data_IF_165119663024
#
_entry.id   IF_165119663024
#
_cell.length_a   1.000
_cell.length_b   1.000
_cell.length_c   1.000
_cell.angle_alpha   90.00
_cell.angle_beta   90.00
_cell.angle_gamma   90.00
#
_symmetry.space_group_name_H-M   'P 1'
#
loop_
_entity.id
_entity.type
_entity.pdbx_description
1 polymer ?
#
# COMPACT_ATOMS: atom_id res chain seq x y z
N UNK A 1 -5.70 -12.99 -29.42
CA UNK A 1 -5.28 -13.28 -28.27
C UNK A 1 -3.67 -13.36 -28.32
N UNK A 2 -2.92 -12.85 -28.10
CA UNK A 2 -1.49 -12.74 -27.49
C UNK A 2 -1.45 -13.93 -26.32
N UNK A 3 -1.37 -14.80 -26.78
CA UNK A 3 -0.61 -15.97 -25.85
C UNK A 3 0.71 -15.35 -24.97
N UNK A 4 0.45 -15.18 -23.30
CA UNK A 4 1.54 -14.55 -22.70
C UNK A 4 2.80 -16.07 -22.97
N UNK A 5 3.87 -15.55 -22.86
CA UNK A 5 5.16 -16.72 -22.83
C UNK A 5 5.22 -17.83 -21.52
N UNK A 6 5.22 -18.80 -21.57
CA UNK A 6 5.06 -19.75 -20.61
C UNK A 6 6.90 -20.10 -20.16
N UNK A 7 7.05 -18.88 -19.02
CA UNK A 7 7.99 -18.75 -17.80
C UNK A 7 8.38 -20.81 -18.26
N UNK A 8 9.88 -20.59 -18.91
CA UNK A 8 10.44 -22.17 -18.77
C UNK A 8 10.45 -22.39 -17.28
N UNK A 9 10.13 -23.61 -16.83
CA UNK A 9 10.57 -24.22 -15.35
C UNK A 9 11.88 -23.60 -14.93
N UNK A 10 12.96 -22.62 -13.87
CA UNK A 10 14.06 -23.04 -14.01
C UNK A 10 14.09 -24.67 -13.44
N UNK A 11 15.07 -25.61 -14.26
CA UNK A 11 15.40 -26.80 -13.68
C UNK A 11 16.38 -27.18 -12.29
N UNK A 12 15.57 -27.36 -11.21
CA UNK A 12 16.61 -27.67 -10.39
C UNK A 12 17.20 -29.07 -10.54
N UNK A 13 18.52 -28.88 -10.35
CA UNK A 13 19.89 -30.21 -10.17
C UNK A 13 19.10 -30.75 -8.89
N UNK A 14 18.46 -32.14 -8.88
CA UNK A 14 18.38 -32.77 -8.01
C UNK A 14 19.64 -33.58 -7.09
N UNK A 15 20.28 -33.72 -8.06
CA UNK A 15 21.86 -34.07 -7.77
C UNK A 15 22.79 -33.64 -6.58
N UNK A 16 22.10 -32.18 -6.47
CA UNK A 16 22.87 -31.22 -5.25
C UNK A 16 22.69 -31.75 -4.19
N UNK A 17 21.33 -32.51 -3.83
CA UNK A 17 20.62 -32.61 -2.76
C UNK A 17 21.19 -33.64 -2.07
N UNK A 18 22.12 -34.61 -2.26
CA UNK A 18 22.90 -35.67 -2.00
C UNK A 18 21.85 -36.82 -1.47
N UNK A 19 20.51 -37.13 -1.84
CA UNK A 19 19.33 -37.96 -1.12
C UNK A 19 19.74 -39.12 -1.75
N UNK A 20 18.96 -40.52 -0.91
CA UNK A 20 18.99 -41.47 -1.54
C UNK A 20 17.60 -41.82 -2.61
N UNK A 21 17.62 -42.74 -3.33
CA UNK A 21 16.76 -43.02 -4.37
C UNK A 21 15.13 -43.18 -3.40
N UNK A 22 14.96 -43.30 -2.80
CA UNK A 22 13.63 -43.44 -1.92
C UNK A 22 12.95 -41.73 -1.16
N UNK A 23 14.03 -41.10 -1.00
CA UNK A 23 13.70 -39.70 -0.45
C UNK A 23 13.69 -38.72 -1.73
N UNK A 24 14.59 -39.01 -3.06
CA UNK A 24 14.32 -38.59 -4.22
C UNK A 24 12.88 -38.83 -4.73
N UNK A 25 12.13 -40.45 -4.91
CA UNK A 25 11.40 -40.68 -5.29
C UNK A 25 9.92 -39.39 -4.94
N UNK A 26 10.11 -39.81 -3.39
CA UNK A 26 8.79 -38.44 -2.33
C UNK A 26 9.07 -37.48 -2.73
N UNK A 27 10.42 -36.36 -2.71
CA UNK A 27 10.76 -35.25 -3.79
C UNK A 27 9.96 -35.21 -5.12
N UNK A 28 10.17 -35.82 -5.78
CA UNK A 28 9.92 -35.94 -7.40
C UNK A 28 8.01 -35.89 -6.97
N UNK A 29 7.52 -36.76 -6.04
CA UNK A 29 6.24 -36.47 -5.62
C UNK A 29 5.47 -35.00 -5.05
N UNK A 30 6.50 -34.71 -4.21
CA UNK A 30 5.61 -33.18 -3.60
C UNK A 30 5.74 -32.44 -4.64
N UNK A 31 7.09 -32.55 -5.79
CA UNK A 31 7.02 -31.66 -6.95
C UNK A 31 5.37 -31.60 -8.13
N UNK A 32 5.39 -32.65 -8.11
CA UNK A 32 4.49 -32.98 -8.97
C UNK A 32 2.83 -32.63 -8.56
N UNK A 33 3.00 -32.53 -7.36
CA UNK A 33 1.70 -32.35 -6.50
C UNK A 33 1.98 -30.78 -6.26
N UNK A 34 2.48 -30.19 -6.17
CA UNK A 34 3.05 -28.65 -6.11
C UNK A 34 2.91 -28.09 -7.24
N UNK A 35 2.91 -28.47 -8.60
CA UNK A 35 2.99 -28.65 -9.79
C UNK A 35 1.28 -28.49 -10.48
N UNK A 36 0.39 -28.98 -9.97
CA UNK A 36 -1.04 -29.71 -10.50
C UNK A 36 -1.77 -28.58 -9.69
N UNK A 37 -1.39 -27.62 -8.17
CA UNK A 37 -1.78 -27.06 -7.45
C UNK A 37 -2.67 -25.95 -8.27
N UNK A 38 -3.36 -25.74 -9.32
CA UNK A 38 -3.57 -24.19 -10.00
C UNK A 38 -4.66 -23.46 -9.75
N UNK A 39 -5.65 -23.62 -9.05
CA UNK A 39 -6.73 -22.66 -8.34
C UNK A 39 -7.02 -22.88 -6.79
N UNK A 40 -5.97 -21.72 -6.16
CA UNK A 40 -6.20 -21.84 -4.81
C UNK A 40 -7.47 -21.68 -3.88
N UNK A 41 -8.10 -22.62 -3.60
CA UNK A 41 -9.32 -23.26 -2.79
C UNK A 41 -8.12 -23.22 -1.74
N UNK A 42 -9.42 -22.93 0.01
CA UNK A 42 -8.90 -23.08 0.83
C UNK A 42 -7.86 -24.17 1.22
N UNK A 43 -8.64 -25.49 1.10
CA UNK A 43 -7.62 -26.61 0.85
C UNK A 43 -6.94 -26.91 -0.15
N UNK A 44 -6.63 -26.23 -1.30
CA UNK A 44 -5.50 -26.43 -1.94
C UNK A 44 -3.90 -25.25 -1.11
N UNK A 45 -4.46 -23.96 -0.47
CA UNK A 45 -3.90 -23.44 0.02
C UNK A 45 -2.85 -24.76 1.35
N UNK A 46 -3.22 -25.19 1.70
CA UNK A 46 -3.21 -26.36 3.04
C UNK A 46 -2.25 -27.42 2.43
N UNK A 47 -2.83 -27.82 1.45
CA UNK A 47 -2.83 -28.72 0.34
C UNK A 47 -0.45 -28.38 0.01
N UNK A 48 -0.49 -27.67 -0.55
CA UNK A 48 0.42 -26.81 -1.30
C UNK A 48 1.50 -26.56 0.28
N UNK A 49 1.12 -26.17 1.26
CA UNK A 49 2.00 -26.15 2.44
C UNK A 49 2.05 -27.21 3.14
N UNK A 50 1.10 -28.28 3.15
CA UNK A 50 1.76 -29.74 3.62
C UNK A 50 2.67 -30.22 2.40
N UNK A 51 2.67 -30.30 1.67
CA UNK A 51 4.13 -31.06 -0.14
C UNK A 51 5.37 -29.98 0.78
N UNK A 52 5.12 -28.58 0.91
CA UNK A 52 6.63 -28.16 1.05
C UNK A 52 6.94 -28.60 2.53
N UNK A 53 6.01 -28.83 3.63
CA UNK A 53 6.63 -29.35 4.68
C UNK A 53 7.51 -30.70 4.57
N UNK A 54 6.68 -31.71 3.42
CA UNK A 54 6.68 -32.98 3.76
C UNK A 54 8.27 -33.06 2.89
N UNK A 55 8.73 -32.02 1.47
CA UNK A 55 9.59 -31.56 1.15
C UNK A 55 10.86 -31.09 1.95
N UNK A 56 10.56 -30.20 2.78
CA UNK A 56 11.71 -29.39 3.63
C UNK A 56 12.08 -30.50 4.67
N UNK A 57 11.70 -31.47 5.31
CA UNK A 57 12.32 -32.57 5.90
C UNK A 57 13.22 -33.19 5.36
N UNK A 58 13.14 -33.69 4.02
CA UNK A 58 14.41 -34.15 3.35
C UNK A 58 15.42 -33.14 2.29
N UNK A 59 14.95 -31.98 1.89
CA UNK A 59 16.01 -31.10 1.74
C UNK A 59 16.78 -30.18 2.67
N UNK A 60 18.20 -30.22 2.55
CA UNK A 60 18.67 -29.31 3.13
C UNK A 60 18.19 -27.59 3.11
N UNK A 61 18.14 -26.96 4.62
CA UNK A 61 18.24 -25.51 5.20
C UNK A 61 18.10 -24.66 3.67
N UNK A 62 19.66 -24.68 3.32
CA UNK A 62 20.03 -23.83 2.58
C UNK A 62 19.71 -24.06 1.14
N UNK A 63 18.90 -24.66 0.27
CA UNK A 63 18.87 -25.01 -0.72
C UNK A 63 17.22 -25.77 -1.00
N UNK A 64 16.20 -25.69 0.10
CA UNK A 64 15.33 -25.77 0.26
C UNK A 64 14.43 -24.30 -0.82
N UNK A 65 14.87 -23.16 -0.09
CA UNK A 65 14.36 -22.02 -0.91
C UNK A 65 14.33 -21.84 -2.30
N UNK A 66 15.70 -22.31 -2.79
CA UNK A 66 15.80 -22.54 -4.10
C UNK A 66 15.22 -23.10 -4.89
N UNK A 67 15.41 -24.86 -4.42
CA UNK A 67 14.24 -26.01 -5.10
C UNK A 67 12.94 -25.01 -5.06
N UNK A 68 12.21 -24.62 -3.91
CA UNK A 68 10.36 -24.42 -3.56
C UNK A 68 10.36 -23.49 -4.73
N UNK A 69 11.07 -22.17 -4.88
CA UNK A 69 10.61 -21.07 -6.04
C UNK A 69 10.94 -22.06 -7.52
N UNK A 70 12.03 -23.14 -7.47
CA UNK A 70 11.72 -23.34 -9.08
C UNK A 70 10.81 -24.67 -9.13
N UNK A 71 9.99 -25.21 -8.47
CA UNK A 71 8.92 -26.06 -8.79
C UNK A 71 7.55 -25.33 -8.26
N UNK A 72 7.46 -24.03 -8.01
CA UNK A 72 6.79 -23.00 -8.06
C UNK A 72 6.65 -21.77 -8.65
N UNK A 73 5.18 -21.18 -8.99
CA UNK A 73 4.81 -19.51 -9.61
C UNK A 73 5.58 -18.38 -8.27
N UNK A 74 5.43 -19.15 -6.90
CA UNK A 74 5.34 -17.88 -6.01
C UNK A 74 6.61 -17.56 -5.65
N UNK A 75 6.68 -16.48 -4.60
CA UNK A 75 8.35 -16.18 -4.32
C UNK A 75 8.27 -16.94 -3.19
N UNK A 76 9.96 -16.60 -2.74
CA UNK A 76 10.13 -17.65 -1.27
C UNK A 76 9.11 -17.19 -0.15
N UNK A 77 9.16 -16.04 0.41
CA UNK A 77 8.67 -15.61 1.35
C UNK A 77 6.88 -16.32 1.48
N UNK A 78 6.44 -15.71 -0.13
CA UNK A 78 5.18 -16.40 0.03
C UNK A 78 4.81 -18.11 -0.03
N UNK A 79 6.05 -18.69 0.02
CA UNK A 79 5.98 -20.30 0.06
C UNK A 79 6.61 -20.50 1.91
N UNK A 80 6.83 -19.94 2.20
CA UNK A 80 7.00 -20.04 3.91
C UNK A 80 5.76 -19.73 4.68
N UNK A 81 4.83 -18.79 4.12
CA UNK A 81 3.20 -17.99 4.81
C UNK A 81 2.50 -19.49 4.45
N UNK A 82 2.75 -20.48 2.95
CA UNK A 82 1.74 -21.06 3.23
C UNK A 82 2.23 -22.74 3.96
N UNK A 83 3.60 -22.77 4.39
CA UNK A 83 4.18 -23.87 5.52
C UNK A 83 3.29 -23.63 6.84
N UNK A 84 3.82 -22.23 6.94
CA UNK A 84 3.11 -21.41 8.45
C UNK A 84 1.46 -22.09 8.45
N UNK A 85 1.06 -21.49 7.77
CA UNK A 85 -0.47 -21.94 7.83
C UNK A 85 -1.11 -23.51 7.82
N UNK A 86 -0.16 -23.96 7.07
CA UNK A 86 -1.03 -25.62 7.15
C UNK A 86 -0.37 -26.06 8.15
N UNK A 87 0.75 -26.10 8.32
CA UNK A 87 1.52 -25.92 10.25
C UNK A 87 0.61 -25.74 11.22
N UNK A 88 0.76 -24.58 11.10
CA UNK A 88 0.13 -23.75 12.32
C UNK A 88 -1.68 -23.56 12.56
N UNK A 89 -2.52 -23.77 11.37
CA UNK A 89 -4.18 -24.07 11.50
C UNK A 89 -3.72 -25.44 10.85
N UNK A 90 -3.22 -26.84 11.24
CA UNK A 90 -3.66 -28.05 11.07
C UNK A 90 -4.80 -28.15 11.94
N UNK A 91 -5.54 -27.82 12.78
CA UNK A 91 -6.35 -28.42 13.85
C UNK A 91 -7.51 -27.44 13.19
N UNK A 92 -7.82 -27.05 12.52
CA UNK A 92 -8.74 -26.04 12.47
C UNK A 92 -8.56 -25.74 11.02
N UNK A 93 -8.21 -26.87 9.92
CA UNK A 93 -8.38 -26.80 8.79
C UNK A 93 -10.15 -27.17 8.32
N UNK A 94 -10.69 -27.88 8.74
CA UNK A 94 -12.20 -28.09 8.13
C UNK A 94 -13.11 -27.29 8.58
N UNK A 95 -12.67 -26.10 9.64
CA UNK A 95 -13.56 -25.34 9.61
C UNK A 95 -13.04 -24.20 8.79
N UNK A 96 -12.06 -24.28 8.72
CA UNK A 96 -11.36 -23.06 7.68
C UNK A 96 -12.21 -23.36 5.91
N UNK A 97 -12.11 -24.82 5.39
CA UNK A 97 -11.97 -25.06 4.35
C UNK A 97 -13.79 -24.71 4.18
N UNK A 98 -14.66 -25.12 4.98
CA UNK A 98 -15.97 -24.61 5.73
C UNK A 98 -16.51 -23.11 5.53
N UNK A 99 -15.58 -22.25 5.89
CA UNK A 99 -15.19 -20.60 5.91
C UNK A 99 -15.10 -20.62 4.32
N UNK A 100 -14.53 -21.14 3.66
CA UNK A 100 -14.39 -20.84 2.63
C UNK A 100 -12.88 -19.50 2.07
N UNK A 101 -11.65 -19.53 3.47
CA UNK A 101 -11.23 -18.79 3.72
C UNK A 101 -9.93 -18.49 2.74
N UNK A 102 -9.88 -17.24 2.57
CA UNK A 102 -8.97 -16.82 1.36
C UNK A 102 -7.58 -17.12 2.22
N UNK A 103 -6.47 -17.52 1.30
CA UNK A 103 -4.71 -17.76 1.86
C UNK A 103 -4.29 -16.23 2.17
N UNK A 104 -4.61 -14.66 2.05
CA UNK A 104 -4.98 -14.08 3.32
C UNK A 104 -5.01 -13.80 4.14
N UNK A 105 -6.25 -14.04 4.60
CA UNK A 105 -7.12 -14.00 6.01
C UNK A 105 -6.20 -15.34 6.65
N UNK A 106 -5.98 -16.52 5.92
CA UNK A 106 -5.60 -17.88 6.90
C UNK A 106 -3.85 -17.51 6.83
N UNK A 107 -3.18 -16.14 6.12
CA UNK A 107 -1.90 -16.15 6.45
C UNK A 107 -2.01 -14.81 7.70
N UNK A 108 -2.64 -14.07 8.08
CA UNK A 108 -3.06 -13.36 9.04
C UNK A 108 -3.05 -14.48 10.50
N UNK A 109 -4.02 -14.99 10.17
CA UNK A 109 -4.03 -15.96 11.25
C UNK A 109 -3.42 -16.98 11.53
N UNK A 110 -2.38 -17.79 10.60
CA UNK A 110 -1.07 -17.78 11.18
C UNK A 110 -0.32 -17.55 11.88
N UNK A 111 -0.19 -16.38 11.97
CA UNK A 111 0.48 -14.89 12.58
C UNK A 111 0.10 -14.82 13.95
N UNK A 112 -1.15 -15.11 14.14
CA UNK A 112 -1.83 -14.81 15.24
C UNK A 112 -2.86 -16.05 15.94
N UNK A 113 -2.32 -17.50 15.99
CA UNK A 113 -3.57 -18.43 16.31
C UNK A 113 -4.32 -18.58 17.12
N UNK A 114 -4.29 -17.34 18.50
CA UNK A 114 -5.60 -17.10 19.37
C UNK A 114 -6.20 -16.34 19.11
N UNK A 115 -6.96 -16.18 17.95
CA UNK A 115 -7.71 -15.57 17.11
C UNK A 115 -8.32 -16.20 16.72
N UNK A 116 -8.02 -17.38 16.01
CA UNK A 116 -8.88 -18.37 15.40
C UNK A 116 -10.12 -18.86 15.92
N UNK A 117 -10.19 -18.98 16.96
CA UNK A 117 -11.66 -19.63 17.25
C UNK A 117 -12.29 -18.34 17.03
N UNK A 118 -11.98 -17.08 17.59
CA UNK A 118 -12.76 -15.68 17.65
C UNK A 118 -13.58 -15.58 16.45
N UNK A 119 -12.05 -15.76 15.06
CA UNK A 119 -13.19 -15.23 13.52
C UNK A 119 -13.50 -16.11 13.18
N UNK A 120 -13.60 -17.67 13.71
CA UNK A 120 -14.36 -18.84 12.93
C UNK A 120 -15.61 -18.64 13.48
N UNK A 121 -15.85 -18.19 14.80
CA UNK A 121 -17.17 -17.95 15.31
C UNK A 121 -18.34 -17.08 14.66
N UNK A 122 -17.00 -16.10 14.25
CA UNK A 122 -18.38 -14.96 13.43
C UNK A 122 -18.68 -15.37 12.29
N UNK A 123 -17.80 -16.32 11.39
CA UNK A 123 -18.60 -16.83 9.99
C UNK A 123 -18.91 -18.10 10.81
N UNK A 124 -18.88 -18.83 11.59
CA UNK A 124 -20.35 -19.63 11.98
C UNK A 124 -21.76 -18.98 12.08
N UNK A 125 -21.32 -17.67 12.80
CA UNK A 125 -22.69 -17.13 12.89
C UNK A 125 -23.38 -16.37 11.67
N UNK A 126 -22.54 -16.89 10.09
CA UNK A 126 -23.05 -16.43 9.03
C UNK A 126 -22.58 -15.09 8.73
N UNK A 127 -21.45 -14.34 9.45
CA UNK A 127 -21.17 -13.23 8.68
C UNK A 127 -19.91 -13.28 8.08
N UNK A 128 -19.90 -12.56 7.23
CA UNK A 128 -18.43 -12.71 6.11
C UNK A 128 -17.27 -11.49 6.61
N UNK A 129 -16.20 -12.12 6.76
CA UNK A 129 -15.41 -10.73 7.06
C UNK A 129 -14.39 -10.60 6.29
N UNK A 130 -14.09 -9.10 5.56
CA UNK A 130 -13.22 -9.03 4.84
C UNK A 130 -11.05 -9.58 5.46
N UNK A 131 -10.79 -9.27 4.54
CA UNK A 131 -9.25 -9.84 5.42
C UNK A 131 -8.93 -8.65 5.64
N UNK A 132 -9.28 -6.98 5.92
CA UNK A 132 -8.71 -6.17 6.37
C UNK A 132 -9.37 -5.84 7.88
N UNK A 133 -11.28 -7.34 8.09
CA UNK A 133 -11.66 -7.03 9.24
C UNK A 133 -10.79 -8.06 10.19
N UNK A 134 -10.49 -8.96 9.62
CA UNK A 134 -9.33 -10.23 10.36
C UNK A 134 -8.73 -9.60 10.64
N UNK A 135 -7.70 -8.79 9.75
CA UNK A 135 -6.45 -7.97 10.15
C UNK A 135 -6.75 -7.09 11.23
N UNK A 136 -7.91 -6.82 11.16
CA UNK A 136 -8.28 -5.93 12.30
C UNK A 136 -8.88 -6.80 13.56
N UNK A 137 -9.03 -7.83 13.54
CA UNK A 137 -9.60 -8.96 14.89
C UNK A 137 -8.02 -9.29 15.61
N UNK A 138 -7.41 -9.94 14.12
CA UNK A 138 -6.26 -10.44 14.38
C UNK A 138 -4.79 -9.60 14.89
N UNK A 139 -4.95 -8.89 14.16
CA UNK A 139 -3.87 -7.25 14.91
C UNK A 139 -4.44 -7.11 16.01
N UNK A 140 -5.65 -7.48 17.04
CA UNK A 140 -5.92 -6.92 18.32
C UNK A 140 -5.48 -5.68 18.50
N UNK A 141 -6.35 -4.75 18.37
CA UNK A 141 -5.82 -3.28 18.86
C UNK A 141 -4.05 -3.10 19.28
N UNK A 142 -3.40 -3.31 17.80
CA UNK A 142 -1.90 -2.44 17.43
C UNK A 142 -2.17 -1.20 17.26
N UNK A 143 -2.95 -0.15 17.84
CA UNK A 143 -1.74 0.22 18.89
C UNK A 143 -0.75 -0.30 19.45
N UNK A 144 0.37 -0.05 18.32
CA UNK A 144 1.74 -0.48 18.81
C UNK A 144 1.92 0.22 20.41
N UNK A 145 2.12 -0.18 21.35
CA UNK A 145 2.57 0.11 22.72
C UNK A 145 2.63 1.55 22.55
N UNK A 146 1.98 2.07 23.04
CA UNK A 146 2.20 3.34 23.02
C UNK A 146 3.49 4.54 22.86
N UNK A 147 4.07 3.89 21.54
CA UNK A 147 5.72 3.81 21.82
C UNK A 147 5.67 5.71 21.54
N UNK A 148 6.21 5.62 23.12
CA UNK A 148 6.69 7.04 23.39
C UNK A 148 7.91 7.56 22.06
N UNK A 149 7.41 7.79 21.17
CA UNK A 149 8.28 8.17 19.83
C UNK A 149 8.80 9.04 20.13
N UNK A 150 8.19 10.11 21.33
CA UNK A 150 9.49 11.44 21.43
C UNK A 150 10.40 10.89 22.24
N UNK A 151 10.82 9.76 22.78
CA UNK A 151 11.95 9.36 23.70
C UNK A 151 12.42 8.67 23.39
N UNK A 152 11.98 7.79 22.12
CA UNK A 152 12.50 6.29 21.90
C UNK A 152 13.95 7.40 20.77
N UNK A 153 15.24 6.53 21.38
CA UNK A 153 15.98 7.45 21.11
C UNK A 153 16.76 6.38 19.96
N UNK A 154 17.94 6.69 19.43
CA UNK A 154 18.77 6.06 18.17
C UNK A 154 18.64 5.66 16.84
N UNK A 155 18.92 5.16 16.01
CA UNK A 155 18.58 4.98 14.80
C UNK A 155 17.02 4.41 14.50
N UNK A 156 16.88 3.33 15.51
CA UNK A 156 15.58 2.59 15.58
C UNK A 156 14.27 3.59 15.87
N UNK A 157 14.71 4.37 16.77
CA UNK A 157 13.86 5.56 17.26
C UNK A 157 13.38 6.86 16.22
N UNK A 158 14.33 6.98 15.62
CA UNK A 158 14.24 7.89 14.15
C UNK A 158 13.66 7.46 13.56
N UNK A 159 14.02 6.03 13.01
CA UNK A 159 13.02 5.60 11.85
C UNK A 159 11.73 5.69 12.15
N UNK A 160 11.28 5.09 13.42
CA UNK A 160 10.04 5.01 14.22
C UNK A 160 8.99 6.31 14.13
N UNK A 161 9.93 7.62 14.35
CA UNK A 161 9.70 8.73 14.34
C UNK A 161 9.13 9.31 13.16
N UNK A 162 9.90 9.14 12.05
CA UNK A 162 9.82 9.54 10.83
C UNK A 162 8.83 8.85 9.94
N UNK A 163 8.38 7.45 10.39
CA UNK A 163 7.80 6.72 9.99
C UNK A 163 5.67 7.54 9.89
N UNK A 164 6.01 7.60 11.47
CA UNK A 164 4.80 8.13 12.36
C UNK A 164 4.46 9.66 11.44
N UNK A 165 5.37 10.14 11.65
CA UNK A 165 5.51 11.84 10.95
C UNK A 165 5.02 11.59 9.29
N UNK A 166 5.57 10.69 8.61
CA UNK A 166 5.49 10.66 7.01
C UNK A 166 3.52 10.18 6.90
N UNK A 167 3.76 9.41 7.85
CA UNK A 167 1.76 9.12 7.44
C UNK A 167 0.73 10.09 8.33
N UNK A 168 1.14 10.66 9.35
CA UNK A 168 0.54 11.58 9.50
C UNK A 168 0.13 13.20 8.91
N UNK A 169 1.75 13.54 8.55
CA UNK A 169 2.24 14.73 7.18
C UNK A 169 0.96 14.32 6.02
N UNK A 170 0.92 13.02 5.32
CA UNK A 170 0.69 12.70 3.83
C UNK A 170 -0.95 12.92 4.67
N UNK A 171 -1.75 12.48 5.40
CA UNK A 171 -3.36 12.38 5.68
C UNK A 171 -3.56 13.62 5.98
N UNK A 172 -2.41 14.45 6.62
CA UNK A 172 -3.28 15.74 6.96
C UNK A 172 -3.06 16.72 5.81
N UNK A 173 -2.13 16.49 4.72
CA UNK A 173 -2.22 16.75 3.66
C UNK A 173 -3.39 16.82 2.94
N UNK A 174 -3.72 15.26 2.84
CA UNK A 174 -4.35 14.94 1.69
C UNK A 174 -6.03 15.62 2.11
N UNK A 175 -5.92 15.17 3.29
CA UNK A 175 -7.28 15.92 4.12
C UNK A 175 -7.42 17.34 3.93
N UNK A 176 -6.57 18.62 3.76
CA UNK A 176 -6.73 19.54 3.55
C UNK A 176 -6.82 20.21 2.15
N UNK A 177 -5.90 19.19 0.97
CA UNK A 177 -6.33 19.31 -0.57
C UNK A 177 -7.78 19.05 -0.64
N UNK A 178 -8.52 18.08 -0.30
CA UNK A 178 -9.80 17.51 -0.52
C UNK A 178 -10.91 18.61 -0.11
N UNK A 179 -10.46 19.66 1.32
CA UNK A 179 -11.23 20.44 1.96
C UNK A 179 -11.42 21.64 1.02
N UNK A 180 -10.21 22.24 0.55
CA UNK A 180 -10.23 22.96 -0.39
C UNK A 180 -10.82 22.67 -1.69
N UNK A 181 -10.94 21.53 -2.16
CA UNK A 181 -11.32 21.16 -3.52
C UNK A 181 -13.05 21.54 -2.98
N UNK A 182 -13.46 21.20 -2.34
CA UNK A 182 -14.93 21.09 -1.64
C UNK A 182 -15.37 22.11 -2.02
N UNK A 183 -14.52 23.43 -0.86
CA UNK A 183 -14.62 24.76 -0.53
C UNK A 183 -14.71 25.76 -2.15
N UNK A 184 -13.58 24.98 -2.92
CA UNK A 184 -13.65 25.65 -5.02
C UNK A 184 -15.37 25.22 -5.29
N UNK A 185 -15.22 23.87 -5.40
CA UNK A 185 -16.16 23.75 -6.39
C UNK A 185 -17.65 23.96 -5.59
N UNK A 186 -17.61 24.07 -4.29
CA UNK A 186 -18.68 24.87 -3.78
C UNK A 186 -19.24 26.37 -4.33
N UNK A 187 -17.88 27.18 -4.18
CA UNK A 187 -17.97 28.13 -4.55
C UNK A 187 -18.04 28.66 -6.14
N UNK A 188 -17.68 27.55 -6.61
CA UNK A 188 -18.10 27.62 -8.44
C UNK A 188 -19.72 27.19 -8.67
N UNK A 189 -20.63 26.62 -7.55
CA UNK A 189 -22.02 26.16 -8.20
C UNK A 189 -22.52 27.94 -8.65
N UNK A 190 -22.58 29.03 -7.81
CA UNK A 190 -23.13 30.05 -8.69
C UNK A 190 -23.01 30.57 -9.63
N UNK A 191 -21.79 30.07 -10.28
CA UNK A 191 -21.39 30.78 -11.22
C UNK A 191 -21.51 29.88 -12.40
N UNK A 192 -22.41 28.22 -12.18
CA UNK A 192 -22.85 27.91 -13.20
C UNK A 192 -24.22 28.60 -13.38
N UNK A 193 -24.98 29.19 -13.01
CA UNK A 193 -26.21 30.07 -12.97
C UNK A 193 -25.77 31.28 -13.34
N UNK A 194 -24.63 31.40 -14.24
CA UNK A 194 -23.88 32.87 -14.72
C UNK A 194 -23.60 34.36 -13.74
N UNK A 195 -23.59 34.06 -12.19
CA UNK A 195 -23.48 34.61 -11.27
C UNK A 195 -21.89 34.65 -10.70
N UNK A 196 -21.08 35.39 -10.53
CA UNK A 196 -19.86 35.64 -9.74
C UNK A 196 -19.35 34.80 -9.24
N UNK A 197 -18.50 34.62 -8.68
CA UNK A 197 -18.11 33.78 -8.02
C UNK A 197 -17.05 34.99 -6.80
N UNK A 198 -17.52 34.97 -5.44
CA UNK A 198 -17.21 36.02 -4.22
C UNK A 198 -15.73 35.28 -3.66
N UNK A 199 -14.79 36.23 -4.48
CA UNK A 199 -13.08 36.09 -3.88
C UNK A 199 -13.02 36.23 -2.63
N UNK A 200 -13.77 37.15 -1.92
CA UNK A 200 -13.57 37.56 -0.36
C UNK A 200 -13.92 35.98 0.35
N UNK A 201 -15.33 35.91 -0.09
CA UNK A 201 -15.89 34.66 0.62
C UNK A 201 -15.19 33.24 0.54
N UNK A 202 -14.86 33.04 -0.58
CA UNK A 202 -13.60 32.01 -1.07
C UNK A 202 -12.46 32.08 -0.41
N UNK A 203 -11.67 33.25 -0.27
CA UNK A 203 -10.34 33.42 0.50
C UNK A 203 -10.44 33.23 2.02
N UNK A 204 -11.60 33.64 2.38
CA UNK A 204 -11.80 33.25 4.13
C UNK A 204 -11.53 31.97 4.18
N UNK A 205 -12.00 31.20 3.33
CA UNK A 205 -12.11 30.23 3.19
C UNK A 205 -10.77 28.94 3.69
N UNK A 206 -9.93 29.10 1.77
CA UNK A 206 -9.07 28.46 1.87
C UNK A 206 -7.46 29.06 2.04
N UNK A 207 -7.45 30.51 2.15
CA UNK A 207 -6.07 30.66 2.45
C UNK A 207 -4.87 30.30 3.41
N UNK A 208 -5.66 30.27 4.44
CA UNK A 208 -4.89 29.37 5.57
C UNK A 208 -4.80 27.86 5.69
N UNK A 209 -5.70 27.14 5.10
CA UNK A 209 -5.76 26.04 4.54
C UNK A 209 -4.26 25.66 3.40
N UNK A 210 -4.31 26.40 2.61
CA UNK A 210 -3.46 25.97 0.94
C UNK A 210 -1.93 27.00 1.65
N UNK A 211 -2.02 27.69 3.23
CA UNK A 211 -0.45 27.89 3.11
C UNK A 211 -0.14 26.71 4.11
N UNK A 212 -0.90 26.11 4.87
CA UNK A 212 -0.53 25.01 6.14
C UNK A 212 -0.51 23.92 5.21
N UNK A 213 -1.15 23.44 4.05
CA UNK A 213 -0.89 22.45 3.24
C UNK A 213 0.50 22.44 2.63
N UNK A 214 0.59 23.82 1.80
CA UNK A 214 2.03 24.18 1.41
C UNK A 214 3.13 23.54 2.07
N UNK A 215 3.20 23.94 3.30
CA UNK A 215 4.33 23.72 4.35
C UNK A 215 4.23 22.08 5.10
N UNK A 216 2.98 21.30 4.63
CA UNK A 216 2.80 19.95 5.20
C UNK A 216 3.67 19.18 3.87
N UNK A 217 3.28 19.85 2.65
CA UNK A 217 3.73 18.67 1.59
C UNK A 217 5.60 19.24 1.56
N UNK A 218 6.12 20.62 1.59
CA UNK A 218 7.43 20.13 1.87
C UNK A 218 7.96 19.55 2.93
N UNK A 219 7.31 19.85 4.30
CA UNK A 219 8.10 19.06 5.28
C UNK A 219 8.54 17.69 5.19
N UNK A 220 6.93 17.28 4.13
CA UNK A 220 7.47 15.41 3.79
C UNK A 220 7.77 14.96 2.68
N UNK A 221 8.29 15.74 1.80
CA UNK A 221 8.93 15.44 0.48
C UNK A 221 9.68 16.27 0.06
N UNK A 222 10.09 16.89 0.78
CA UNK A 222 11.41 17.86 0.64
C UNK A 222 12.88 17.93 1.70
N UNK A 223 14.01 17.32 0.81
CA UNK A 223 15.56 17.43 1.78
C UNK A 223 15.40 18.94 2.52
N UNK A 224 16.52 19.10 3.14
CA UNK A 224 16.71 20.29 3.81
C UNK A 224 18.64 20.25 2.72
N UNK A 225 18.68 21.72 2.69
CA UNK A 225 20.15 22.06 2.49
C UNK A 225 20.64 23.33 2.89
N UNK A 226 22.19 23.22 2.84
CA UNK A 226 22.49 24.96 3.68
C UNK A 226 22.00 26.12 2.72
N UNK A 227 21.39 27.34 3.31
CA UNK A 227 21.52 28.21 2.51
C UNK A 227 22.20 28.66 1.87
N UNK A 228 22.38 29.24 0.48
CA UNK A 228 23.94 29.58 -0.01
C UNK A 228 23.88 31.28 -0.07
N UNK A 229 22.72 32.09 0.13
CA UNK A 229 22.64 33.25 0.50
C UNK A 229 22.54 33.56 1.97
N UNK A 230 22.57 32.50 3.03
CA UNK A 230 22.93 32.89 4.60
C UNK A 230 23.54 31.79 5.00
N UNK A 231 24.23 31.09 5.15
CA UNK A 231 25.25 30.59 6.11
C UNK A 231 24.73 29.96 7.03
N UNK A 232 24.17 31.13 7.99
CA UNK A 232 23.44 30.40 9.31
C UNK A 232 22.03 30.13 9.29
N UNK A 233 21.49 29.53 8.00
CA UNK A 233 20.33 29.66 7.69
C UNK A 233 20.82 28.15 7.16
N UNK A 234 19.56 26.97 7.30
CA UNK A 234 18.98 25.90 6.18
C UNK A 234 17.62 26.29 5.80
N UNK A 235 17.85 26.15 4.40
CA UNK A 235 16.59 26.17 3.48
C UNK A 235 15.93 24.57 3.34
N UNK A 236 14.81 24.06 2.80
CA UNK A 236 14.18 23.14 2.41
C UNK A 236 14.40 23.08 0.58
N UNK A 237 15.36 21.86 -0.24
CA UNK A 237 15.21 21.86 -1.41
C UNK A 237 14.10 21.65 -2.11
N UNK A 238 13.24 23.14 -3.00
CA UNK A 238 12.68 22.97 -3.23
C UNK A 238 12.27 21.64 -4.40
N UNK A 239 10.97 21.54 -4.63
CA UNK A 239 10.92 19.90 -5.81
C UNK A 239 11.59 20.67 -7.26
N UNK A 240 12.23 19.80 -8.09
CA UNK A 240 12.72 19.96 -9.03
C UNK A 240 11.68 20.96 -10.43
N UNK A 241 12.07 22.04 -10.66
CA UNK A 241 11.85 22.18 -12.29
C UNK A 241 11.28 21.83 -12.81
N UNK A 242 10.22 22.10 -13.25
CA UNK A 242 9.23 21.88 -14.19
C UNK A 242 8.19 20.14 -13.63
N UNK A 243 8.52 19.78 -12.42
CA UNK A 243 7.84 18.77 -11.93
C UNK A 243 6.20 19.49 -11.32
N UNK A 244 5.54 18.59 -11.72
CA UNK A 244 4.02 18.55 -11.56
C UNK A 244 3.91 18.54 -9.90
N UNK A 245 4.99 18.39 -8.94
CA UNK A 245 4.92 18.66 -7.41
C UNK A 245 5.56 20.17 -7.32
N UNK A 246 6.27 20.97 -8.01
CA UNK A 246 5.93 21.93 -8.05
C UNK A 246 5.33 23.17 -8.16
N UNK A 247 4.96 22.37 -9.52
CA UNK A 247 3.41 23.31 -9.91
C UNK A 247 2.44 23.70 -8.47
N UNK A 248 1.84 22.04 -8.26
CA UNK A 248 1.38 21.81 -6.94
C UNK A 248 1.73 23.09 -5.91
N UNK A 249 3.05 23.07 -5.27
CA UNK A 249 3.40 24.12 -4.30
C UNK A 249 3.14 25.66 -4.49
N UNK A 250 4.16 25.73 -5.82
CA UNK A 250 3.84 27.28 -6.62
C UNK A 250 2.41 27.67 -6.11
N UNK A 251 1.10 26.51 -6.73
CA UNK A 251 -0.47 26.63 -6.56
C UNK A 251 -0.90 27.40 -5.21
N UNK A 252 -0.39 26.28 -3.92
CA UNK A 252 -1.03 26.22 -2.93
C UNK A 252 -0.33 27.94 -1.97
N UNK A 253 0.88 28.37 -2.72
CA UNK A 253 1.27 29.62 -2.22
C UNK A 253 0.52 30.81 -2.74
N UNK A 254 0.45 30.52 -4.18
CA UNK A 254 -0.78 31.35 -4.88
C UNK A 254 -2.25 31.67 -4.03
N UNK A 255 -2.83 30.41 -4.28
CA UNK A 255 -4.23 30.22 -3.06
C UNK A 255 -3.64 30.81 -1.68
N UNK A 256 -2.43 30.75 -1.20
CA UNK A 256 -2.65 31.43 -0.26
C UNK A 256 -2.17 32.71 0.37
N UNK A 257 -2.32 33.56 -0.72
CA UNK A 257 -2.44 35.16 -1.27
C UNK A 257 -3.74 35.77 -1.82
N UNK A 258 -4.93 35.88 -1.52
CA UNK A 258 -6.08 36.48 -2.34
C UNK A 258 -5.60 37.90 -3.34
N UNK A 259 -4.43 38.76 -2.95
CA UNK A 259 -4.25 39.67 -3.49
C UNK A 259 -3.40 39.64 -5.11
N UNK A 260 -2.92 37.95 -5.02
CA UNK A 260 -2.64 37.16 -6.06
C UNK A 260 -3.31 36.75 -7.73
N UNK A 261 -4.79 36.72 -6.48
CA UNK A 261 -5.87 36.15 -7.21
C UNK A 261 -6.42 37.56 -8.33
N UNK A 262 -7.07 37.07 -9.55
CA UNK A 262 -7.50 38.00 -10.78
C UNK A 262 -9.02 37.89 -10.43
N UNK A 263 -9.97 38.99 -10.72
CA UNK A 263 -11.02 38.84 -10.08
C UNK A 263 -11.94 38.55 -11.39
N UNK A 264 -11.67 39.11 -12.86
CA UNK A 264 -11.72 39.06 -13.91
C UNK A 264 -12.33 37.45 -14.24
N UNK A 265 -10.94 36.35 -13.80
CA UNK A 265 -11.19 35.37 -14.81
C UNK A 265 -10.81 34.74 -13.42
N UNK A 266 -11.39 34.43 -11.99
CA UNK A 266 -11.14 33.99 -10.68
C UNK A 266 -11.84 32.21 -11.51
N UNK A 267 -13.17 32.49 -12.02
CA UNK A 267 -13.84 30.79 -12.22
C UNK A 267 -13.36 30.30 -13.39
N UNK A 268 -12.60 30.77 -14.35
CA UNK A 268 -11.67 30.05 -15.15
C UNK A 268 -10.93 29.43 -14.61
N UNK A 269 -10.25 30.47 -14.17
CA UNK A 269 -8.78 29.80 -13.82
C UNK A 269 -9.16 28.63 -12.47
N UNK A 270 -9.96 28.72 -11.69
CA UNK A 270 -10.29 27.78 -10.65
C UNK A 270 -10.80 26.56 -11.29
N UNK A 271 -11.71 26.47 -12.47
CA UNK A 271 -11.85 25.36 -13.10
C UNK A 271 -10.92 24.32 -14.28
N UNK A 272 -10.11 25.55 -14.57
CA UNK A 272 -8.90 25.02 -15.64
C UNK A 272 -7.62 24.63 -15.19
N UNK A 273 -7.31 25.44 -14.20
CA UNK A 273 -5.92 25.80 -13.46
C UNK A 273 -5.91 24.52 -12.31
N UNK A 274 -6.88 25.46 -11.49
CA UNK A 274 -6.83 25.10 -9.85
C UNK A 274 -7.47 23.54 -9.66
N UNK A 275 -8.70 23.36 -9.80
CA UNK A 275 -9.51 22.04 -9.46
C UNK A 275 -8.47 20.92 -10.18
N UNK A 276 -8.07 20.74 -11.29
CA UNK A 276 -7.48 19.51 -11.91
C UNK A 276 -6.25 19.42 -11.37
N UNK A 277 -5.19 20.40 -11.06
CA UNK A 277 -3.96 20.23 -10.28
C UNK A 277 -4.22 19.93 -9.05
N UNK A 278 -5.38 19.93 -7.94
CA UNK A 278 -5.47 19.72 -6.79
C UNK A 278 -5.89 18.47 -6.86
N UNK A 279 -7.02 18.21 -7.22
CA UNK A 279 -7.35 16.91 -8.14
C UNK A 279 -6.34 15.88 -8.19
N UNK A 280 -5.22 16.20 -8.83
CA UNK A 280 -3.70 15.29 -9.07
C UNK A 280 -3.54 14.90 -8.35
N UNK A 281 -2.72 15.70 -6.95
CA UNK A 281 -2.18 15.78 -5.88
C UNK A 281 -2.78 14.93 -4.93
N UNK A 282 -3.74 14.58 -5.07
CA UNK A 282 -4.26 13.81 -3.77
C UNK A 282 -5.05 11.97 -4.45
N UNK A 283 -5.14 12.38 -6.06
CA UNK A 283 -5.52 11.48 -6.85
C UNK A 283 -4.21 10.09 -6.79
N UNK A 284 -5.06 8.60 -6.99
CA UNK A 284 -4.78 7.54 -6.76
C UNK A 284 -3.51 7.36 -8.02
N UNK A 285 -2.80 8.17 -8.68
CA UNK A 285 -1.88 8.53 -9.66
C UNK A 285 -2.40 7.52 -10.98
N UNK A 286 -3.63 7.70 -10.99
CA UNK A 286 -3.89 6.59 -12.39
C UNK A 286 -4.59 8.25 -13.31
N UNK A 287 -3.05 8.71 -14.18
CA UNK A 287 -3.44 9.90 -14.99
C UNK A 287 -4.24 8.83 -16.48
N UNK A 288 -5.50 9.85 -16.35
CA UNK A 288 -6.30 9.26 -17.43
C UNK A 288 -5.33 9.57 -18.88
N UNK A 289 -5.27 8.64 -19.06
CA UNK A 289 -4.51 8.81 -20.51
C UNK A 289 -5.40 9.60 -21.69
N UNK A 290 -5.04 10.83 -21.86
CA UNK A 290 -5.59 10.78 -23.06
C UNK A 290 -4.87 10.36 -24.47
N UNK A 291 -5.41 9.06 -24.97
CA UNK A 291 -5.47 9.03 -26.22
C UNK A 291 -5.47 9.75 -26.98
N UNK A 292 -4.93 10.30 -27.82
CA UNK A 292 -4.59 11.05 -28.86
C UNK A 292 -5.17 10.48 -30.03
N UNK A 293 -6.28 11.00 -30.44
CA UNK A 293 -6.95 10.89 -31.50
C UNK A 293 -6.39 10.64 -32.78
N UNK A 294 -5.90 9.06 -33.20
CA UNK A 294 -5.17 8.70 -34.52
C UNK A 294 -5.82 9.34 -35.36
N UNK A 295 -5.91 10.08 -36.29
CA UNK A 295 -5.91 10.71 -37.51
C UNK A 295 -5.05 9.28 -38.63
#
# INVERSE_FOLDING_TARGET
MKKSPTRKAPTFDHSELGLGSAELKAIRKCEAEIMLLGRRTTEETFDLGDQLNIAAAFIPDGMFGKWAVSVSRYSRQHLFSLMKIATVLKDHRTRLVEARMSATAMGHLASSPEHVNEVLAEFEAGRSLTAKQIQAIVGGGNEKPDTDLPNLGGVAGLKANAQAKLKLGISEFTRKISSIIADIEAALVPALEGKRVLKGQLADKIERPARLARFQLENVATFVELNPNNSAASQVIGFPKGSKWREVTDLLWVLGGRDSWTREELAPWLQTGVLPLLAWSVGDGKDVSTDPESE
#
